data_IF_492539294829
#
_entry.id   IF_492539294829
#
_cell.length_a   1.000
_cell.length_b   1.000
_cell.length_c   1.000
_cell.angle_alpha   90.00
_cell.angle_beta   90.00
_cell.angle_gamma   90.00
#
_symmetry.space_group_name_H-M   'P 1'
#
loop_
_entity.id
_entity.type
_entity.pdbx_description
1 polymer ?
#
# COMPACT_ATOMS: atom_id res chain seq x y z
N UNK A 1 -1.07 47.71 -10.31
CA UNK A 1 -0.20 47.50 -9.22
C UNK A 1 -0.06 45.53 -9.27
N UNK A 2 0.81 45.16 -9.71
CA UNK A 2 1.21 43.65 -9.55
C UNK A 2 1.75 43.25 -8.19
N UNK A 3 1.16 42.61 -7.69
CA UNK A 3 1.63 41.72 -6.11
C UNK A 3 2.65 41.17 -6.86
N UNK A 4 3.59 40.98 -6.92
CA UNK A 4 4.47 40.37 -6.76
C UNK A 4 4.68 39.48 -5.55
N UNK A 5 3.94 38.40 -5.25
CA UNK A 5 3.90 37.39 -3.83
C UNK A 5 5.55 37.70 -4.15
N UNK A 6 6.38 37.92 -2.76
CA UNK A 6 7.44 36.69 -2.21
C UNK A 6 7.16 36.12 -1.95
N UNK A 7 7.19 34.52 -2.92
CA UNK A 7 7.35 33.61 -2.15
C UNK A 7 8.68 33.39 -1.62
N UNK A 8 8.92 33.77 -0.18
CA UNK A 8 9.89 33.02 0.57
C UNK A 8 10.00 32.12 0.23
N UNK A 9 11.22 31.31 -0.53
CA UNK A 9 11.53 30.17 -0.84
C UNK A 9 12.23 29.45 0.05
N UNK A 10 11.75 28.69 0.90
CA UNK A 10 11.94 28.52 2.42
C UNK A 10 13.36 27.88 2.12
N UNK A 11 14.12 27.83 2.95
CA UNK A 11 15.46 27.44 2.30
C UNK A 11 15.79 26.07 2.93
N UNK A 12 15.92 25.25 1.89
CA UNK A 12 16.78 23.67 2.28
C UNK A 12 17.96 24.13 2.99
N UNK A 13 19.00 24.78 2.98
CA UNK A 13 19.61 24.73 3.83
C UNK A 13 19.68 24.97 5.24
N UNK A 14 18.60 26.02 5.63
CA UNK A 14 17.68 25.66 6.89
C UNK A 14 17.19 25.16 7.63
N UNK A 15 16.46 23.98 6.70
CA UNK A 15 16.22 22.54 6.98
C UNK A 15 17.07 21.80 7.49
N UNK A 16 18.37 21.72 6.80
CA UNK A 16 19.35 21.02 7.11
C UNK A 16 20.08 21.09 8.62
N UNK A 17 20.33 22.51 8.78
CA UNK A 17 21.04 23.30 9.71
C UNK A 17 20.37 22.53 11.25
N UNK A 18 18.81 22.93 11.15
CA UNK A 18 18.04 22.48 12.21
C UNK A 18 18.19 21.08 12.72
N UNK A 19 18.20 19.84 11.47
CA UNK A 19 17.95 18.60 11.65
C UNK A 19 19.66 18.52 11.93
N UNK A 20 20.89 19.13 11.43
CA UNK A 20 22.79 18.68 12.23
C UNK A 20 22.20 18.90 13.35
N UNK A 21 21.63 20.04 13.83
CA UNK A 21 21.53 20.38 15.60
C UNK A 21 21.18 20.05 16.10
N UNK A 22 20.10 19.23 15.84
CA UNK A 22 19.19 18.10 16.63
C UNK A 22 20.03 16.34 16.88
N UNK A 23 20.46 16.05 15.26
CA UNK A 23 21.12 14.91 15.85
C UNK A 23 22.34 15.21 16.70
N UNK A 24 23.13 16.03 16.55
CA UNK A 24 24.25 16.15 16.99
C UNK A 24 24.60 16.24 18.55
N UNK A 25 22.94 16.23 19.23
CA UNK A 25 22.55 16.06 20.26
C UNK A 25 22.50 14.78 21.00
N UNK A 26 22.30 13.90 19.93
CA UNK A 26 22.11 12.34 20.27
C UNK A 26 23.37 11.82 20.37
N UNK A 27 23.64 11.86 21.23
CA UNK A 27 25.47 11.09 22.32
C UNK A 27 24.90 9.65 21.59
N UNK A 28 24.30 8.80 21.18
CA UNK A 28 24.19 7.17 20.81
C UNK A 28 25.46 7.45 19.64
N UNK A 29 26.09 6.63 19.76
CA UNK A 29 27.54 6.15 18.91
C UNK A 29 26.85 4.97 18.02
N UNK A 30 25.65 5.57 17.64
CA UNK A 30 25.26 4.35 16.43
C UNK A 30 25.94 4.31 15.16
N UNK A 31 26.48 3.10 14.58
CA UNK A 31 27.26 2.87 13.40
C UNK A 31 26.67 3.15 12.38
N UNK A 32 25.21 3.11 12.20
CA UNK A 32 24.39 2.86 11.11
C UNK A 32 24.23 3.91 10.09
N UNK A 33 24.52 3.58 8.49
CA UNK A 33 24.51 4.06 7.80
C UNK A 33 23.59 4.35 7.05
N UNK A 34 22.60 3.09 6.99
CA UNK A 34 20.85 2.86 6.69
C UNK A 34 20.30 2.54 7.26
N UNK A 35 19.39 3.14 7.40
CA UNK A 35 18.20 2.37 8.32
C UNK A 35 17.13 1.98 7.07
N UNK A 36 16.70 0.80 7.34
CA UNK A 36 15.73 0.13 6.63
C UNK A 36 14.68 -0.26 7.16
N UNK A 37 13.05 0.45 7.36
CA UNK A 37 11.85 0.31 7.50
C UNK A 37 10.71 -0.45 6.63
N UNK A 38 10.02 -1.16 8.04
CA UNK A 38 9.23 -2.24 7.07
C UNK A 38 7.99 -1.98 8.29
N UNK A 39 6.53 -2.30 7.76
CA UNK A 39 5.42 -2.30 8.11
C UNK A 39 5.02 -3.92 7.98
N UNK A 40 5.15 -4.83 8.54
CA UNK A 40 4.99 -5.92 8.01
C UNK A 40 3.62 -7.04 9.19
N UNK A 41 3.23 -7.43 8.33
CA UNK A 41 2.13 -8.80 8.94
C UNK A 41 2.83 -10.14 8.71
N UNK A 42 1.42 -10.89 9.34
CA UNK A 42 2.07 -11.89 9.98
C UNK A 42 1.49 -13.31 8.33
N UNK A 43 2.32 -12.59 7.59
CA UNK A 43 2.05 -13.26 6.18
C UNK A 43 3.59 -14.25 5.54
N UNK A 44 3.47 -15.47 6.16
CA UNK A 44 4.93 -16.10 5.65
C UNK A 44 5.18 -16.26 4.22
N UNK A 45 3.86 -16.11 3.07
CA UNK A 45 4.05 -16.79 1.57
C UNK A 45 5.01 -15.83 1.23
N UNK A 46 4.01 -14.54 1.62
CA UNK A 46 4.41 -13.06 0.72
C UNK A 46 5.66 -12.83 1.44
N UNK A 47 6.18 -13.08 2.59
CA UNK A 47 7.81 -13.12 2.76
C UNK A 47 8.72 -13.25 2.81
N UNK A 48 8.59 -14.47 2.39
CA UNK A 48 9.43 -15.62 1.65
C UNK A 48 9.49 -14.92 0.38
N UNK A 49 8.45 -14.38 -0.75
CA UNK A 49 8.85 -13.62 -1.71
C UNK A 49 9.31 -12.10 -1.85
N UNK A 50 8.55 -11.58 -1.19
CA UNK A 50 9.20 -9.99 -1.12
C UNK A 50 10.23 -10.24 -0.34
N UNK A 51 11.06 -10.77 0.89
CA UNK A 51 12.04 -10.65 1.49
C UNK A 51 13.27 -11.01 0.97
N UNK A 52 12.92 -12.17 0.53
CA UNK A 52 14.43 -12.79 -0.57
C UNK A 52 14.24 -11.47 -2.11
N UNK A 53 13.59 -11.04 -2.63
CA UNK A 53 13.58 -9.90 -3.30
C UNK A 53 14.83 -8.87 -2.59
N UNK A 54 14.77 -8.45 -1.70
CA UNK A 54 14.99 -7.55 -1.23
C UNK A 54 16.65 -7.84 -0.79
N UNK A 55 16.83 -9.06 -0.29
CA UNK A 55 18.32 -9.96 -0.26
C UNK A 55 19.17 -9.76 -1.49
N UNK A 56 18.41 -9.48 -2.80
CA UNK A 56 19.52 -9.02 -3.84
C UNK A 56 20.05 -7.82 -4.16
N UNK A 57 19.28 -6.95 -3.14
CA UNK A 57 19.77 -5.44 -3.70
C UNK A 57 20.14 -4.83 -2.18
N UNK A 58 20.02 -5.63 -0.96
CA UNK A 58 20.50 -4.42 0.24
C UNK A 58 22.29 -4.97 0.75
N UNK A 59 22.79 -3.65 0.47
CA UNK A 59 24.34 -3.77 0.53
C UNK A 59 25.00 -4.52 1.66
N UNK A 60 26.13 -5.49 1.81
CA UNK A 60 26.88 -6.18 3.01
C UNK A 60 27.72 -5.68 3.36
N UNK A 61 28.00 -4.96 2.71
CA UNK A 61 29.57 -3.84 3.16
C UNK A 61 28.92 -2.61 3.59
N UNK A 62 28.01 -2.14 4.36
CA UNK A 62 27.47 -1.19 5.70
C UNK A 62 27.15 -1.30 6.38
N UNK A 63 27.19 -0.52 7.78
CA UNK A 63 26.33 -1.14 9.03
C UNK A 63 24.73 -0.67 8.62
N UNK A 64 23.89 -1.29 8.50
CA UNK A 64 22.26 -1.52 8.69
C UNK A 64 21.50 -1.55 10.04
N UNK A 65 20.90 -1.07 10.49
CA UNK A 65 19.71 -0.93 11.22
C UNK A 65 17.92 -1.39 10.61
N UNK A 66 17.97 -2.32 10.67
CA UNK A 66 16.60 -2.95 10.19
C UNK A 66 15.34 -3.07 10.87
N UNK A 67 14.36 -2.00 11.33
CA UNK A 67 13.62 -1.96 12.33
C UNK A 67 12.39 -2.21 11.43
N UNK A 68 11.37 -2.96 12.03
CA UNK A 68 10.62 -4.08 11.54
C UNK A 68 9.24 -3.80 12.62
N UNK A 69 8.32 -3.20 12.32
CA UNK A 69 6.71 -3.26 13.15
C UNK A 69 6.30 -4.80 12.11
N UNK A 70 5.80 -5.50 13.29
CA UNK A 70 4.98 -6.88 13.23
C UNK A 70 3.87 -6.89 13.59
N UNK A 71 2.76 -6.61 12.85
CA UNK A 71 1.18 -6.83 13.59
C UNK A 71 0.79 -8.18 13.29
N UNK A 72 0.22 -8.49 14.23
CA UNK A 72 -0.64 -9.65 13.81
C UNK A 72 -1.87 -9.53 13.13
N UNK A 73 -2.25 -10.66 12.20
CA UNK A 73 -3.52 -10.50 11.24
C UNK A 73 -3.60 -12.01 11.47
N UNK A 74 -4.61 -12.10 11.70
CA UNK A 74 -5.58 -13.49 11.97
C UNK A 74 -6.38 -13.81 10.06
N UNK A 75 -5.91 -14.99 9.60
CA UNK A 75 -5.83 -15.16 8.17
C UNK A 75 -6.41 -16.65 8.59
N UNK A 76 -6.91 -17.10 9.21
CA UNK A 76 -7.58 -18.25 9.21
C UNK A 76 -7.89 -18.93 11.20
N UNK A 77 -9.28 -18.99 11.01
CA UNK A 77 -9.68 -19.64 11.93
C UNK A 77 -8.97 -20.76 12.81
N UNK A 78 -7.73 -21.30 12.25
CA UNK A 78 -7.22 -22.18 13.03
C UNK A 78 -6.39 -22.25 14.33
N UNK A 79 -5.52 -20.87 13.85
CA UNK A 79 -4.49 -19.85 14.50
C UNK A 79 -4.68 -18.84 15.59
N UNK A 80 -4.72 -19.47 16.78
CA UNK A 80 -5.74 -18.46 17.88
C UNK A 80 -4.15 -17.83 18.45
N UNK A 81 -3.36 -17.88 18.73
CA UNK A 81 -1.85 -17.98 19.28
C UNK A 81 -1.31 -16.64 18.42
N UNK A 82 -1.63 -15.83 18.53
CA UNK A 82 -0.81 -14.31 17.88
C UNK A 82 0.57 -14.72 18.21
N UNK A 83 1.04 -14.55 19.63
CA UNK A 83 2.43 -14.59 19.84
C UNK A 83 3.49 -15.52 19.47
N UNK A 84 2.70 -16.61 19.17
CA UNK A 84 3.68 -17.89 18.38
C UNK A 84 3.35 -17.43 17.01
N UNK A 85 2.76 -17.29 16.50
CA UNK A 85 2.68 -16.87 14.89
C UNK A 85 3.51 -15.23 14.72
N UNK A 86 3.55 -14.68 15.25
CA UNK A 86 4.47 -12.96 15.45
C UNK A 86 5.75 -13.73 15.82
N UNK A 87 6.43 -14.80 16.45
CA UNK A 87 7.81 -15.29 16.78
C UNK A 87 8.22 -16.27 16.06
N UNK A 88 6.93 -17.10 15.11
CA UNK A 88 7.96 -17.58 13.99
C UNK A 88 7.98 -16.62 12.62
N UNK A 89 7.32 -15.68 12.95
CA UNK A 89 7.47 -14.42 11.57
C UNK A 89 8.35 -14.04 11.99
N UNK A 90 8.95 -13.28 12.78
CA UNK A 90 10.47 -12.84 13.30
C UNK A 90 11.20 -13.43 12.99
N UNK A 91 11.63 -15.00 13.65
CA UNK A 91 12.44 -15.81 13.07
C UNK A 91 12.27 -16.11 11.93
N UNK A 92 11.74 -16.32 11.09
CA UNK A 92 11.42 -16.46 9.62
C UNK A 92 12.25 -15.04 8.85
N UNK A 93 12.09 -14.00 9.26
CA UNK A 93 12.24 -12.90 8.66
C UNK A 93 14.36 -13.17 8.90
N UNK A 94 14.68 -12.88 10.15
CA UNK A 94 16.22 -13.06 10.94
C UNK A 94 16.45 -14.32 10.21
N UNK A 95 16.20 -15.68 10.02
CA UNK A 95 16.53 -16.81 9.13
C UNK A 95 17.17 -16.19 7.94
N UNK A 96 16.28 -15.90 7.08
CA UNK A 96 16.57 -14.98 5.45
C UNK A 96 17.42 -14.26 5.60
N UNK A 97 18.16 -13.31 6.34
CA UNK A 97 19.40 -12.95 6.21
C UNK A 97 20.27 -13.20 6.97
N UNK A 98 20.52 -14.27 7.65
CA UNK A 98 21.25 -14.63 8.70
C UNK A 98 22.64 -14.84 7.95
N UNK A 99 23.38 -14.26 6.87
CA UNK A 99 24.72 -14.57 6.35
C UNK A 99 24.73 -13.14 6.10
N UNK A 100 23.79 -12.05 6.19
CA UNK A 100 24.00 -10.54 6.63
C UNK A 100 24.70 -9.95 8.03
N UNK A 101 25.67 -10.46 7.85
CA UNK A 101 26.31 -9.57 9.44
C UNK A 101 26.23 -8.30 9.80
N UNK A 102 25.76 -7.74 8.64
CA UNK A 102 26.24 -5.93 8.49
C UNK A 102 24.77 -5.78 9.06
N UNK A 103 23.14 -6.06 8.92
CA UNK A 103 22.42 -5.75 9.77
C UNK A 103 22.14 -6.26 10.99
N UNK A 104 21.65 -4.92 11.81
CA UNK A 104 21.20 -5.29 13.03
C UNK A 104 19.99 -5.57 12.77
N UNK A 105 18.79 -5.94 13.65
CA UNK A 105 17.53 -6.05 13.38
C UNK A 105 17.06 -5.42 15.00
N UNK A 106 15.94 -4.44 14.91
CA UNK A 106 15.14 -4.01 15.47
C UNK A 106 13.41 -4.72 15.16
N UNK A 107 12.83 -5.43 15.89
CA UNK A 107 11.47 -5.66 16.21
C UNK A 107 10.45 -4.85 17.17
N UNK A 108 9.54 -4.86 16.44
CA UNK A 108 8.40 -3.96 17.00
C UNK A 108 7.16 -4.89 17.05
N UNK A 109 6.41 -5.76 18.23
CA UNK A 109 5.39 -6.60 17.66
C UNK A 109 4.15 -5.71 18.36
N UNK A 110 3.11 -6.54 17.40
CA UNK A 110 1.32 -5.92 17.81
C UNK A 110 0.54 -6.83 17.81
N UNK A 111 -0.01 -7.31 18.39
CA UNK A 111 -1.03 -8.96 18.40
C UNK A 111 -2.30 -8.34 18.20
N UNK A 112 -2.65 -7.03 18.44
CA UNK A 112 -3.95 -6.32 17.69
C UNK A 112 -4.08 -6.16 16.80
N UNK A 113 -2.45 -5.46 15.55
CA UNK A 113 -2.45 -5.20 14.86
C UNK A 113 -3.37 -3.94 14.06
N UNK A 114 -2.20 -2.76 14.39
CA UNK A 114 -2.68 -1.27 13.76
C UNK A 114 -1.83 -0.33 12.57
N UNK A 115 -1.80 -0.58 11.22
CA UNK A 115 -0.85 0.11 10.77
C UNK A 115 -0.61 2.00 11.23
N UNK A 116 -1.54 2.29 11.66
CA UNK A 116 -1.41 3.51 11.85
C UNK A 116 -0.35 3.86 13.13
N UNK A 117 -0.68 2.92 14.28
CA UNK A 117 0.49 2.55 15.44
C UNK A 117 1.90 2.21 15.06
N UNK A 118 1.78 1.05 14.10
CA UNK A 118 2.76 0.72 13.27
C UNK A 118 3.43 1.68 12.67
N UNK A 119 3.27 2.51 12.06
CA UNK A 119 3.96 3.84 11.12
C UNK A 119 4.37 4.53 12.01
N UNK A 120 3.75 5.02 13.09
CA UNK A 120 4.18 5.98 13.65
C UNK A 120 5.34 5.70 14.99
N UNK A 121 5.01 4.03 15.23
CA UNK A 121 6.30 3.53 16.17
C UNK A 121 7.41 3.16 15.45
N UNK A 122 7.48 3.06 14.08
CA UNK A 122 8.69 3.33 13.32
C UNK A 122 9.33 4.77 13.26
N UNK A 123 8.50 5.53 12.78
CA UNK A 123 8.24 6.61 12.19
C UNK A 123 9.22 7.67 13.77
N UNK A 124 8.67 7.41 14.72
CA UNK A 124 9.67 7.99 16.39
C UNK A 124 10.61 7.54 16.76
N UNK A 125 10.45 5.71 16.47
CA UNK A 125 11.75 5.12 16.82
C UNK A 125 13.03 5.31 15.98
N UNK A 126 12.68 5.54 14.42
CA UNK A 126 13.99 5.96 13.62
C UNK A 126 14.62 7.33 14.30
N UNK A 127 13.66 8.35 14.31
CA UNK A 127 13.68 9.52 14.55
C UNK A 127 14.23 9.71 15.33
N UNK A 128 14.42 9.27 16.88
CA UNK A 128 15.25 8.97 17.89
C UNK A 128 16.28 8.16 17.82
N UNK A 129 16.82 7.88 16.78
CA UNK A 129 17.69 6.98 17.01
C UNK A 129 19.08 7.17 15.32
N UNK A 130 18.36 8.40 14.60
CA UNK A 130 19.31 8.49 13.61
C UNK A 130 20.32 9.74 14.22
N UNK A 131 21.79 9.48 14.06
CA UNK A 131 23.06 10.22 13.80
C UNK A 131 22.95 10.87 12.98
N UNK A 132 24.28 11.71 12.73
CA UNK A 132 24.88 12.11 11.82
C UNK A 132 25.60 11.10 10.83
N UNK A 133 25.84 9.70 11.01
CA UNK A 133 26.20 8.47 10.34
C UNK A 133 25.67 8.38 9.35
N UNK A 134 24.24 8.29 9.54
CA UNK A 134 23.13 8.16 8.50
C UNK A 134 23.20 8.57 7.05
N UNK A 135 22.74 7.66 6.38
CA UNK A 135 22.91 8.33 4.66
C UNK A 135 21.74 8.55 3.85
N UNK A 136 20.91 7.79 4.40
CA UNK A 136 19.37 7.31 3.79
C UNK A 136 18.41 6.76 4.90
N UNK A 137 17.19 6.52 4.47
CA UNK A 137 16.28 5.83 5.30
C UNK A 137 15.43 5.29 4.16
N UNK A 138 15.62 3.76 3.83
CA UNK A 138 14.44 3.15 3.09
C UNK A 138 13.55 2.70 3.51
N UNK A 139 12.43 2.72 2.85
CA UNK A 139 10.68 2.34 3.41
C UNK A 139 10.69 1.28 2.36
N UNK A 140 10.33 0.10 3.03
CA UNK A 140 9.85 -1.13 2.59
C UNK A 140 8.78 -1.78 3.20
N UNK A 141 7.28 -1.34 2.64
CA UNK A 141 6.61 -2.91 3.58
C UNK A 141 7.19 -3.93 2.54
N UNK A 142 6.22 -5.05 3.09
CA UNK A 142 6.14 -6.72 3.37
C UNK A 142 5.69 -7.64 1.90
N UNK A 143 5.14 -6.84 1.37
CA UNK A 143 4.06 -7.31 -0.10
C UNK A 143 4.78 -6.31 -1.50
N UNK A 144 5.67 -5.83 -1.29
CA UNK A 144 6.38 -5.20 -2.52
C UNK A 144 7.40 -6.29 -2.89
N UNK A 145 7.92 -5.99 -4.26
CA UNK A 145 8.90 -6.35 -5.37
C UNK A 145 9.64 -5.74 -5.95
N UNK A 146 10.72 -6.22 -6.33
CA UNK A 146 11.43 -5.09 -6.89
C UNK A 146 11.63 -6.34 -8.49
N UNK A 147 11.07 -5.12 -9.74
CA UNK A 147 11.20 -6.14 -10.66
C UNK A 147 12.00 -6.36 -11.77
N UNK A 148 13.18 -5.12 -11.48
CA UNK A 148 14.18 -5.14 -12.21
C UNK A 148 15.78 -4.72 -10.68
N UNK A 149 16.70 -5.29 -11.72
CA UNK A 149 17.67 -5.06 -10.15
C UNK A 149 18.11 -3.68 -9.97
N UNK A 150 17.86 -3.34 -8.73
CA UNK A 150 18.02 -2.51 -8.54
C UNK A 150 19.56 -1.94 -7.65
N UNK A 151 20.35 -1.05 -7.58
CA UNK A 151 21.51 -0.62 -6.94
C UNK A 151 21.41 0.44 -5.88
N UNK A 152 21.03 -0.18 -4.82
CA UNK A 152 20.78 0.44 -3.67
C UNK A 152 21.93 1.21 -2.99
N UNK A 153 23.46 0.84 -3.43
CA UNK A 153 24.75 1.59 -2.67
C UNK A 153 24.30 2.81 -3.64
N UNK A 154 24.83 2.21 -4.85
CA UNK A 154 24.55 3.27 -5.90
C UNK A 154 23.90 4.69 -5.58
N UNK A 155 22.11 4.24 -5.19
CA UNK A 155 21.29 5.11 -5.12
C UNK A 155 21.64 6.16 -3.82
N UNK A 156 22.48 5.62 -2.66
CA UNK A 156 22.22 6.24 -1.59
C UNK A 156 23.41 7.21 -1.68
N UNK A 157 24.17 6.81 -2.48
CA UNK A 157 26.08 7.66 -2.54
C UNK A 157 24.83 9.11 -3.75
N UNK A 158 23.73 9.07 -4.34
CA UNK A 158 23.33 10.36 -5.08
C UNK A 158 23.36 11.24 -4.33
N UNK A 159 23.00 12.50 -5.08
CA UNK A 159 22.59 13.77 -4.54
C UNK A 159 21.24 14.32 -4.96
N UNK A 160 20.62 12.97 -4.52
CA UNK A 160 19.39 12.94 -4.73
C UNK A 160 18.65 13.12 -3.21
N UNK A 161 17.46 14.03 -2.72
CA UNK A 161 16.93 14.14 -1.59
C UNK A 161 15.72 12.72 -1.69
N UNK A 162 14.97 12.72 -2.78
CA UNK A 162 13.98 11.74 -2.36
C UNK A 162 13.54 11.04 -3.98
N UNK A 163 13.91 9.58 -4.07
CA UNK A 163 13.86 8.09 -4.80
C UNK A 163 12.53 7.38 -4.89
N UNK A 164 11.51 7.70 -5.31
CA UNK A 164 10.07 7.06 -5.04
C UNK A 164 10.71 5.30 -6.11
N UNK A 165 10.64 4.71 -5.31
CA UNK A 165 11.00 3.12 -6.26
C UNK A 165 10.11 2.83 -6.75
N UNK A 166 8.85 3.21 -6.95
CA UNK A 166 7.42 2.68 -7.88
C UNK A 166 6.75 3.95 -7.93
N UNK A 167 5.44 4.41 -9.10
CA UNK A 167 4.91 4.85 -9.96
C UNK A 167 3.63 4.64 -9.52
N UNK A 168 2.33 5.58 -8.98
CA UNK A 168 1.15 5.42 -8.89
C UNK A 168 0.35 5.64 -9.84
N UNK A 169 0.69 6.71 -10.48
CA UNK A 169 0.07 7.61 -11.52
C UNK A 169 -0.66 9.05 -10.91
N UNK A 170 -0.68 8.85 -9.69
CA UNK A 170 -0.95 9.87 -8.77
C UNK A 170 -0.31 11.26 -8.58
N UNK A 171 -0.69 12.32 -9.46
CA UNK A 171 0.51 13.83 -9.46
C UNK A 171 0.54 13.88 -8.31
N UNK A 172 -0.89 14.11 -7.09
CA UNK A 172 -0.94 14.48 -5.74
C UNK A 172 -0.10 13.75 -4.89
N UNK A 173 0.12 12.71 -5.10
CA UNK A 173 1.08 11.90 -3.86
C UNK A 173 2.67 11.54 -4.37
N UNK A 174 3.36 12.63 -4.20
CA UNK A 174 4.95 12.30 -4.82
C UNK A 174 5.51 11.46 -4.34
N UNK A 175 5.35 11.49 -2.59
CA UNK A 175 5.84 10.00 -1.78
C UNK A 175 5.01 10.39 -0.50
N UNK A 176 4.94 9.05 0.24
CA UNK A 176 4.06 8.48 1.26
C UNK A 176 5.10 7.18 1.70
N UNK A 177 4.20 6.54 2.89
CA UNK A 177 4.71 5.24 3.26
C UNK A 177 4.25 4.22 2.28
N UNK A 178 5.19 4.46 0.88
CA UNK A 178 5.43 3.24 0.45
C UNK A 178 6.89 3.26 -0.09
N UNK A 179 7.30 2.05 -1.16
CA UNK A 179 8.87 2.02 -1.41
C UNK A 179 9.45 3.10 -1.80
N UNK A 180 10.59 3.76 -1.12
CA UNK A 180 10.97 4.61 -1.09
C UNK A 180 12.37 5.05 -0.30
N UNK A 181 13.14 5.96 -0.39
CA UNK A 181 14.55 6.04 -0.48
C UNK A 181 15.16 7.30 -0.15
N UNK A 182 14.81 7.95 1.04
CA UNK A 182 15.09 9.13 1.29
C UNK A 182 16.02 9.78 2.22
N UNK A 183 16.64 10.91 2.31
CA UNK A 183 17.63 11.35 3.14
C UNK A 183 16.91 11.70 4.70
N UNK A 184 17.75 11.21 5.35
CA UNK A 184 17.24 11.58 7.37
C UNK A 184 16.52 12.79 7.42
N UNK A 185 17.11 13.79 7.22
CA UNK A 185 16.62 15.48 6.99
C UNK A 185 14.98 15.24 6.57
N UNK A 186 14.76 14.67 5.89
CA UNK A 186 13.13 14.30 5.26
C UNK A 186 12.49 13.82 6.12
N UNK A 187 13.27 12.45 6.07
CA UNK A 187 11.94 11.66 7.14
C UNK A 187 11.83 12.39 8.65
N UNK A 188 12.81 13.12 9.51
CA UNK A 188 12.62 13.86 10.57
C UNK A 188 11.52 15.38 10.38
N UNK A 189 11.57 15.74 8.69
CA UNK A 189 11.05 17.19 8.80
C UNK A 189 9.42 16.70 8.71
N UNK A 190 9.19 15.44 7.46
CA UNK A 190 7.91 15.56 6.70
C UNK A 190 7.25 14.37 7.63
N UNK A 191 7.83 13.33 7.85
CA UNK A 191 7.54 12.49 8.52
C UNK A 191 6.79 12.34 9.49
N UNK A 192 8.23 13.07 10.81
CA UNK A 192 8.37 12.58 12.34
C UNK A 192 7.47 13.78 12.51
N UNK A 193 8.03 14.81 12.26
CA UNK A 193 7.39 16.46 12.74
C UNK A 193 6.49 16.20 12.11
N UNK A 194 4.83 16.09 11.14
CA UNK A 194 3.97 16.03 11.02
C UNK A 194 3.31 15.13 11.87
N UNK A 195 3.40 14.01 11.69
CA UNK A 195 3.04 12.65 13.16
C UNK A 195 2.96 13.34 14.27
N UNK A 196 3.88 13.90 14.69
CA UNK A 196 4.11 14.21 16.03
C UNK A 196 3.23 15.47 16.26
N UNK A 197 2.95 16.23 15.48
CA UNK A 197 1.80 17.65 15.46
C UNK A 197 0.67 17.10 15.39
N UNK A 198 0.14 16.20 14.62
CA UNK A 198 -1.12 15.60 14.57
C UNK A 198 -0.99 14.93 16.33
N UNK A 199 -2.40 14.89 16.91
CA UNK A 199 -2.44 14.50 17.65
C UNK A 199 -3.53 13.22 17.60
N UNK A 200 -4.07 13.29 16.48
CA UNK A 200 -5.24 12.21 16.37
C UNK A 200 -4.13 11.09 15.67
N UNK A 201 -4.39 9.98 16.63
CA UNK A 201 -3.32 8.73 16.55
C UNK A 201 -3.70 7.93 15.42
N UNK A 202 -5.75 8.22 15.00
CA UNK A 202 -6.45 7.21 14.32
C UNK A 202 -6.38 7.90 12.65
N UNK A 203 -5.85 9.15 12.38
CA UNK A 203 -5.27 9.72 11.25
C UNK A 203 -4.61 8.55 10.57
N UNK A 204 -4.76 8.10 9.70
CA UNK A 204 -4.12 7.71 8.85
C UNK A 204 -2.77 8.58 8.15
N UNK A 205 -1.34 7.67 8.21
CA UNK A 205 -0.51 8.41 8.05
C UNK A 205 0.07 8.95 7.31
N UNK A 206 -0.58 7.67 5.93
CA UNK A 206 -0.02 8.54 4.64
C UNK A 206 -1.18 9.71 3.97
N UNK A 207 -2.37 10.13 5.09
CA UNK A 207 -2.93 11.68 4.91
C UNK A 207 -2.07 12.69 5.23
N UNK A 208 -1.83 12.41 6.47
CA UNK A 208 -0.52 13.65 7.08
C UNK A 208 0.45 13.52 6.41
N UNK A 209 1.14 12.71 5.44
CA UNK A 209 2.46 12.50 5.36
C UNK A 209 2.77 12.29 3.86
N UNK A 210 2.39 13.69 3.10
CA UNK A 210 2.38 13.67 1.62
C UNK A 210 3.23 14.30 1.24
N UNK A 211 4.47 14.31 0.87
CA UNK A 211 5.74 15.05 0.39
C UNK A 211 5.74 15.48 -1.26
N UNK A 212 4.41 16.23 -0.99
CA UNK A 212 3.96 17.08 -2.50
C UNK A 212 4.31 18.37 -2.61
N UNK A 213 4.16 19.44 -2.03
CA UNK A 213 4.58 20.68 -2.18
C UNK A 213 5.71 21.24 -2.00
N UNK A 214 5.95 20.67 -0.38
CA UNK A 214 7.09 20.77 0.00
C UNK A 214 8.72 20.52 -0.99
N UNK A 215 8.08 19.48 -2.11
CA UNK A 215 9.43 19.13 -2.47
C UNK A 215 9.72 20.76 -3.63
N UNK A 216 8.66 21.37 -4.34
CA UNK A 216 9.01 22.74 -4.80
C UNK A 216 8.96 23.57 -4.08
N UNK A 217 8.57 23.72 -2.52
CA UNK A 217 9.01 24.82 -1.83
C UNK A 217 9.93 25.06 -1.34
N UNK A 218 11.08 23.81 -0.84
CA UNK A 218 12.43 23.71 -0.85
C UNK A 218 13.17 23.20 -1.36
N UNK A 219 12.70 23.53 -3.00
CA UNK A 219 13.33 22.97 -3.89
C UNK A 219 14.19 21.41 -3.81
N UNK A 220 13.61 20.44 -3.49
CA UNK A 220 14.15 19.00 -3.10
C UNK A 220 14.34 18.83 -4.57
N UNK A 221 15.63 17.85 -4.56
CA UNK A 221 15.81 16.97 -5.81
C UNK A 221 14.80 15.74 -5.61
N UNK A 222 14.19 15.18 -6.79
CA UNK A 222 13.19 14.13 -6.60
C UNK A 222 13.38 13.33 -7.95
N UNK A 223 13.16 12.07 -7.95
CA UNK A 223 13.11 11.01 -9.00
C UNK A 223 12.32 9.71 -8.81
N UNK A 224 11.40 9.28 -10.02
CA UNK A 224 10.65 8.62 -9.81
C UNK A 224 11.89 7.37 -10.79
N UNK A 225 11.84 6.29 -9.94
CA UNK A 225 12.51 5.04 -10.41
C UNK A 225 12.33 3.92 -9.78
N UNK A 226 10.77 3.98 -10.89
CA UNK A 226 9.97 2.69 -10.93
C UNK A 226 9.92 1.42 -10.95
N UNK A 227 10.78 0.50 -10.14
CA UNK A 227 11.02 -0.59 -9.91
C UNK A 227 10.36 -1.52 -9.76
N UNK A 228 9.31 -0.57 -8.30
CA UNK A 228 9.08 -1.98 -7.89
C UNK A 228 7.12 -1.99 -8.14
N UNK A 229 6.72 -3.05 -7.30
CA UNK A 229 5.49 -3.57 -7.95
C UNK A 229 4.79 -4.09 -6.67
N UNK A 230 3.51 -3.69 -6.03
CA UNK A 230 2.52 -4.52 -5.11
C UNK A 230 2.26 -5.77 -5.41
N UNK A 231 3.17 -6.75 -5.02
CA UNK A 231 2.61 -8.28 -5.22
C UNK A 231 1.54 -8.77 -4.64
N UNK A 232 0.87 -7.97 -3.31
CA UNK A 232 0.34 -8.23 -2.19
C UNK A 232 -1.60 -8.69 -2.84
N UNK A 233 -1.49 -7.87 -3.48
CA UNK A 233 -2.88 -8.34 -4.59
C UNK A 233 -2.96 -9.44 -5.51
N UNK A 234 -1.44 -9.34 -5.92
CA UNK A 234 -1.80 -10.51 -7.16
C UNK A 234 -1.87 -12.21 -6.19
N UNK A 235 -1.06 -12.01 -5.54
CA UNK A 235 -0.85 -13.52 -4.26
C UNK A 235 -1.83 -13.95 -3.56
N UNK A 236 -2.28 -12.43 -3.15
CA UNK A 236 -4.00 -12.76 -1.84
C UNK A 236 -5.35 -13.07 -2.44
N UNK A 237 -4.96 -12.13 -3.49
CA UNK A 237 -5.97 -11.87 -4.60
C UNK A 237 -5.80 -13.09 -6.15
N UNK A 238 -5.94 -14.54 -6.01
CA UNK A 238 -6.56 -15.13 -6.70
C UNK A 238 -8.43 -14.52 -6.93
N UNK A 239 -8.76 -14.42 -6.76
CA UNK A 239 -10.49 -14.02 -6.93
C UNK A 239 -10.75 -12.43 -7.18
N UNK A 240 -10.76 -12.06 -8.40
CA UNK A 240 -11.48 -10.13 -9.02
C UNK A 240 -12.94 -10.26 -7.99
N UNK A 241 -13.53 -11.03 -7.14
CA UNK A 241 -14.51 -10.61 -5.95
C UNK A 241 -13.91 -10.17 -5.06
N UNK A 242 -12.83 -10.11 -4.84
CA UNK A 242 -12.26 -9.36 -2.78
C UNK A 242 -11.91 -8.12 -3.16
N UNK A 243 -12.39 -7.22 -1.91
CA UNK A 243 -11.58 -5.90 -1.82
C UNK A 243 -10.29 -6.20 -0.35
N UNK A 244 -9.36 -5.34 -0.77
CA UNK A 244 -8.65 -5.62 0.85
C UNK A 244 -8.99 -3.81 1.09
N UNK A 245 -9.20 -3.84 2.51
CA UNK A 245 -9.05 -2.39 3.30
C UNK A 245 -9.11 -2.91 4.71
N UNK A 246 -8.34 -1.36 5.18
CA UNK A 246 -8.40 -1.13 6.31
C UNK A 246 -9.33 -0.31 7.05
N UNK A 247 -10.10 -1.25 7.64
CA UNK A 247 -12.00 -1.04 8.61
C UNK A 247 -11.36 -1.23 10.13
N UNK A 248 -12.37 -0.15 10.18
CA UNK A 248 -12.26 0.11 11.79
C UNK A 248 -13.47 0.12 11.99
N UNK A 249 -13.37 -1.14 13.03
CA UNK A 249 -15.28 -1.10 13.76
C UNK A 249 -15.78 0.53 14.33
N UNK A 250 -17.03 1.00 14.36
CA UNK A 250 -17.69 1.98 14.56
C UNK A 250 -17.99 2.22 15.98
N UNK A 251 -17.81 1.40 16.81
CA UNK A 251 -18.55 0.98 18.05
C UNK A 251 -17.40 0.84 19.18
N UNK A 252 -16.55 -0.34 18.67
CA UNK A 252 -15.34 -0.11 20.08
C UNK A 252 -14.64 0.74 20.20
N UNK A 253 -14.53 0.78 21.55
CA UNK A 253 -13.63 1.82 22.21
C UNK A 253 -11.94 1.33 22.12
N UNK A 254 -11.63 0.31 21.37
CA UNK A 254 -11.13 -0.28 21.03
C UNK A 254 -10.92 -0.12 19.61
N UNK A 255 -9.15 0.34 19.56
CA UNK A 255 -8.16 0.15 18.17
C UNK A 255 -8.10 -0.72 17.75
N UNK A 256 -8.67 -1.19 16.45
CA UNK A 256 -8.74 -2.28 15.80
C UNK A 256 -8.97 -1.39 13.87
N UNK A 257 -8.25 -1.20 13.86
CA UNK A 257 -7.93 -1.05 11.99
C UNK A 257 -7.33 -2.58 11.94
N UNK A 258 -8.26 -3.55 11.44
CA UNK A 258 -7.41 -4.91 11.00
C UNK A 258 -7.50 -5.01 9.52
N UNK A 259 -6.49 -5.19 8.46
CA UNK A 259 -6.45 -5.37 7.02
C UNK A 259 -7.51 -6.19 7.58
N UNK A 260 -8.97 -6.30 6.45
CA UNK A 260 -9.97 -7.13 6.29
C UNK A 260 -9.89 -7.60 4.63
N UNK A 261 -10.74 -8.74 4.00
CA UNK A 261 -10.65 -8.60 3.02
C UNK A 261 -12.55 -9.02 3.18
N UNK A 262 -13.18 -8.17 1.97
CA UNK A 262 -14.73 -8.24 2.01
C UNK A 262 -14.65 -8.81 0.78
N UNK A 263 -15.47 -9.75 0.60
CA UNK A 263 -15.97 -10.00 -0.83
C UNK A 263 -17.00 -8.81 -1.27
N UNK A 264 -16.79 -8.42 -2.71
CA UNK A 264 -17.50 -7.27 -3.05
C UNK A 264 -18.73 -7.65 -3.20
N UNK A 265 -19.89 -8.89 -3.71
CA UNK A 265 -20.62 -9.32 -3.48
C UNK A 265 -21.54 -9.31 -2.05
N UNK A 266 -20.43 -10.02 -0.49
CA UNK A 266 -21.09 -9.35 0.90
C UNK A 266 -21.62 -8.43 1.25
N UNK A 267 -20.26 -7.42 0.78
CA UNK A 267 -20.24 -6.33 0.83
C UNK A 267 -21.56 -5.31 0.46
N UNK A 268 -21.66 -5.47 -0.96
CA UNK A 268 -23.11 -5.10 -1.35
C UNK A 268 -24.20 -5.72 -1.05
N UNK A 269 -24.13 -6.81 -0.72
CA UNK A 269 -25.60 -7.52 0.00
C UNK A 269 -25.95 -6.83 1.25
N UNK A 270 -24.92 -6.66 2.25
CA UNK A 270 -24.73 -6.25 3.59
C UNK A 270 -24.94 -4.60 3.78
N UNK A 271 -24.94 -4.11 2.41
CA UNK A 271 -25.02 -2.48 2.08
C UNK A 271 -26.59 -2.62 1.92
N UNK A 272 -27.37 -3.33 0.91
CA UNK A 272 -28.44 -3.67 0.49
C UNK A 272 -29.56 -3.74 1.74
N UNK A 273 -28.75 -5.00 2.40
CA UNK A 273 -30.17 -5.11 3.77
C UNK A 273 -29.67 -4.04 4.81
N UNK A 274 -28.87 -3.66 5.01
CA UNK A 274 -28.86 -2.34 5.71
C UNK A 274 -29.69 -0.98 5.04
N UNK A 275 -29.76 -0.71 3.96
CA UNK A 275 -30.43 -0.27 2.91
C UNK A 275 -32.02 -0.45 2.95
N UNK A 276 -32.83 -1.96 2.61
CA UNK A 276 -33.71 -2.23 3.00
C UNK A 276 -34.67 -2.04 4.29
N UNK A 277 -33.90 -2.07 5.38
CA UNK A 277 -34.16 -1.93 6.89
C UNK A 277 -34.01 -0.40 7.11
N UNK A 278 -33.36 0.24 6.81
CA UNK A 278 -33.71 1.73 7.27
C UNK A 278 -34.28 2.38 6.48
N UNK A 279 -34.83 2.35 5.28
CA UNK A 279 -36.36 3.07 5.19
C UNK A 279 -37.03 1.94 4.30
N UNK A 280 -38.60 1.65 4.58
CA UNK A 280 -39.63 1.54 3.78
C UNK A 280 -39.32 1.13 2.64
N UNK A 281 -38.74 0.00 1.77
CA UNK A 281 -38.69 -0.77 0.72
C UNK A 281 -38.94 -1.80 1.57
N UNK A 282 -40.08 -2.58 1.34
CA UNK A 282 -41.02 -3.86 1.13
C UNK A 282 -41.00 -3.94 0.11
N UNK A 283 -39.66 -3.71 -0.79
CA UNK A 283 -40.41 -4.42 -2.38
C UNK A 283 -40.18 -5.91 -2.34
N UNK A 284 -40.74 -6.86 -2.53
CA UNK A 284 -40.69 -8.33 -2.61
C UNK A 284 -39.54 -8.76 -3.89
N UNK A 285 -39.43 -7.73 -4.82
CA UNK A 285 -38.71 -8.08 -5.68
C UNK A 285 -37.15 -7.22 -5.64
N UNK A 286 -37.00 -6.74 -4.71
CA UNK A 286 -35.21 -5.72 -4.47
C UNK A 286 -34.31 -6.71 -4.25
N UNK A 287 -33.95 -8.24 -4.15
CA UNK A 287 -33.07 -9.02 -3.90
C UNK A 287 -32.92 -9.05 -5.60
N UNK A 288 -34.28 -9.33 -6.68
CA UNK A 288 -33.95 -9.61 -7.88
C UNK A 288 -33.58 -8.17 -9.01
N UNK A 289 -34.18 -7.00 -8.14
CA UNK A 289 -34.02 -5.58 -8.97
C UNK A 289 -32.45 -5.48 -8.86
N UNK A 290 -31.84 -5.71 -7.38
CA UNK A 290 -30.76 -5.61 -6.99
C UNK A 290 -29.84 -6.44 -7.94
N UNK A 291 -29.73 -7.90 -7.94
CA UNK A 291 -28.98 -8.81 -8.71
C UNK A 291 -29.12 -8.07 -10.40
N UNK A 292 -30.39 -7.60 -10.55
CA UNK A 292 -30.34 -6.97 -12.17
C UNK A 292 -29.71 -5.27 -12.34
N UNK A 293 -29.52 -4.83 -11.02
CA UNK A 293 -28.98 -3.20 -10.80
C UNK A 293 -27.00 -3.79 -11.11
N UNK A 294 -26.61 -4.74 -9.74
CA UNK A 294 -25.57 -5.42 -9.87
C UNK A 294 -25.34 -6.09 -11.26
N UNK A 295 -26.12 -6.81 -11.93
CA UNK A 295 -25.76 -7.57 -13.01
C UNK A 295 -25.97 -5.88 -14.42
N UNK A 296 -26.67 -4.90 -14.43
CA UNK A 296 -26.41 -3.74 -14.85
C UNK A 296 -24.90 -3.15 -14.93
N UNK A 297 -24.73 -2.77 -13.86
CA UNK A 297 -23.18 -1.99 -13.21
C UNK A 297 -21.94 -2.91 -13.67
N UNK A 298 -21.80 -4.55 -13.12
CA UNK A 298 -20.67 -5.27 -13.41
C UNK A 298 -21.15 -5.57 -14.92
N UNK A 299 -22.07 -5.67 -15.82
CA UNK A 299 -21.67 -5.80 -16.92
C UNK A 299 -21.48 -4.82 -17.91
N UNK A 300 -21.95 -3.54 -17.34
CA UNK A 300 -21.20 -2.25 -18.20
C UNK A 300 -19.65 -1.99 -17.65
N UNK A 301 -18.90 -2.81 -16.35
CA UNK A 301 -17.31 -3.20 -16.32
C UNK A 301 -16.62 -4.56 -16.81
N UNK A 302 -17.59 -5.22 -17.08
CA UNK A 302 -17.24 -6.56 -17.80
C UNK A 302 -17.36 -6.12 -19.50
N UNK A 303 -18.12 -5.32 -19.62
CA UNK A 303 -18.35 -4.69 -21.53
C UNK A 303 -17.40 -4.09 -21.52
N UNK A 304 -16.73 -2.91 -20.10
CA UNK A 304 -15.93 -2.26 -20.62
C UNK A 304 -14.43 -2.49 -20.70
N UNK A 305 -13.96 -3.73 -19.98
CA UNK A 305 -12.91 -4.83 -19.49
C UNK A 305 -12.89 -5.51 -21.06
N UNK A 306 -14.33 -6.38 -21.18
CA UNK A 306 -14.35 -7.05 -22.47
C UNK A 306 -13.69 -6.35 -23.81
N UNK A 307 -14.40 -5.07 -23.87
CA UNK A 307 -13.96 -4.04 -24.83
C UNK A 307 -12.46 -3.28 -24.97
N UNK A 308 -11.76 -3.41 -23.70
CA UNK A 308 -10.50 -3.35 -24.05
C UNK A 308 -9.39 -4.45 -23.77
N UNK A 309 -9.77 -5.47 -23.37
CA UNK A 309 -8.98 -6.46 -23.75
C UNK A 309 -9.71 -7.40 -25.20
N UNK A 310 -10.77 -7.04 -26.04
CA UNK A 310 -11.00 -7.55 -26.97
C UNK A 310 -10.46 -6.43 -28.32
N UNK A 311 -9.87 -5.21 -28.05
CA UNK A 311 -8.60 -4.54 -28.63
C UNK A 311 -7.36 -5.31 -28.79
N UNK A 312 -6.96 -6.10 -27.93
CA UNK A 312 -5.54 -6.66 -27.61
C UNK A 312 -5.49 -7.49 -28.08
N UNK A 313 -6.73 -8.83 -27.69
CA UNK A 313 -6.53 -10.49 -27.92
C UNK A 313 -7.43 -11.08 -28.41
N UNK A 314 -7.74 -11.44 -29.76
CA UNK A 314 -8.96 -12.45 -30.30
C UNK A 314 -8.64 -13.73 -29.48
N UNK A 315 -9.87 -14.43 -29.18
CA UNK A 315 -9.64 -15.39 -28.75
C UNK A 315 -9.09 -16.55 -27.35
N UNK A 316 -9.52 -16.08 -26.28
CA UNK A 316 -9.31 -16.85 -25.28
C UNK A 316 -10.78 -16.89 -24.42
N UNK A 317 -11.95 -15.85 -24.81
CA UNK A 317 -13.47 -15.89 -23.77
C UNK A 317 -14.11 -16.60 -24.78
N UNK A 318 -14.26 -17.48 -26.33
CA UNK A 318 -15.18 -17.75 -26.52
C UNK A 318 -15.61 -18.92 -25.95
N UNK A 319 -15.11 -19.72 -24.90
CA UNK A 319 -15.68 -20.73 -24.22
C UNK A 319 -16.14 -20.51 -22.90
N UNK A 320 -16.43 -19.19 -22.86
CA UNK A 320 -17.53 -18.48 -21.81
C UNK A 320 -18.46 -18.06 -22.58
N UNK A 321 -18.41 -17.44 -23.57
CA UNK A 321 -19.98 -17.07 -24.07
C UNK A 321 -20.72 -17.95 -24.71
N UNK A 322 -19.62 -19.49 -24.83
CA UNK A 322 -20.68 -20.46 -25.48
C UNK A 322 -21.28 -21.20 -24.06
N UNK A 323 -20.78 -21.09 -22.77
CA UNK A 323 -21.79 -21.00 -21.75
C UNK A 323 -23.00 -20.72 -21.38
N UNK A 324 -22.64 -19.41 -21.51
CA UNK A 324 -23.92 -18.46 -21.53
C UNK A 324 -24.89 -18.14 -22.56
N UNK A 325 -24.68 -18.43 -23.53
CA UNK A 325 -25.76 -19.47 -24.53
C UNK A 325 -26.28 -20.51 -24.13
N UNK A 326 -25.65 -21.58 -23.89
CA UNK A 326 -26.28 -22.43 -23.31
C UNK A 326 -27.34 -22.28 -22.40
N UNK A 327 -26.72 -21.72 -21.08
CA UNK A 327 -27.79 -21.21 -20.14
C UNK A 327 -28.92 -20.56 -20.12
N UNK A 328 -28.76 -19.59 -21.12
CA UNK A 328 -30.33 -18.41 -21.73
C UNK A 328 -30.62 -19.58 -22.88
N UNK A 329 -30.56 -20.50 -23.40
CA UNK A 329 -31.53 -21.64 -23.93
C UNK A 329 -31.73 -21.13 -25.75
N UNK A 330 -30.28 -19.97 -25.69
CA UNK A 330 -30.55 -19.93 -26.95
C UNK A 330 -29.66 -20.69 -28.14
N UNK A 331 -30.75 -21.35 -28.98
CA UNK A 331 -29.91 -22.95 -29.61
C UNK A 331 -28.66 -22.00 -30.83
N UNK A 332 -29.05 -21.50 -31.33
CA UNK A 332 -27.73 -21.01 -32.60
C UNK A 332 -27.74 -18.96 -32.47
N UNK A 333 -26.22 -19.17 -31.65
CA UNK A 333 -26.03 -17.80 -31.98
C UNK A 333 -25.31 -17.23 -32.92
N UNK A 334 -26.13 -16.25 -34.23
CA UNK A 334 -25.16 -15.53 -35.40
C UNK A 334 -24.83 -13.88 -34.28
N UNK A 335 -23.87 -13.75 -34.33
CA UNK A 335 -22.65 -12.96 -33.38
C UNK A 335 -23.95 -11.56 -33.67
N UNK A 336 -24.05 -11.41 -35.21
CA UNK A 336 -24.45 -10.03 -35.57
C UNK A 336 -26.00 -9.85 -34.86
N UNK A 337 -26.91 -10.93 -34.14
CA UNK A 337 -28.45 -10.79 -33.78
C UNK A 337 -27.69 -10.57 -32.30
N UNK A 338 -27.14 -11.04 -31.96
CA UNK A 338 -25.94 -10.54 -30.16
C UNK A 338 -26.21 -8.95 -30.04
N UNK A 339 -25.59 -8.41 -31.13
CA UNK A 339 -24.74 -7.34 -31.03
C UNK A 339 -26.01 -6.37 -31.84
N UNK A 340 -27.00 -6.90 -32.64
CA UNK A 340 -28.30 -5.72 -32.73
C UNK A 340 -29.46 -5.97 -31.33
N UNK A 341 -29.23 -7.32 -30.59
CA UNK A 341 -30.07 -6.83 -29.38
C UNK A 341 -29.17 -6.28 -28.48
N UNK A 342 -28.36 -6.08 -28.73
CA UNK A 342 -27.63 -4.93 -27.44
C UNK A 342 -27.89 -3.85 -27.52
N UNK A 343 -27.76 -3.54 -29.00
CA UNK A 343 -28.04 -2.18 -29.40
C UNK A 343 -29.41 -1.47 -29.31
N UNK A 344 -30.31 -2.57 -29.51
CA UNK A 344 -31.46 -2.00 -29.29
C UNK A 344 -32.14 -2.18 -27.50
N UNK A 345 -31.50 -2.79 -26.79
CA UNK A 345 -31.45 -2.71 -25.41
C UNK A 345 -30.74 -1.47 -24.81
N UNK A 346 -29.99 -0.53 -25.68
CA UNK A 346 -29.48 0.73 -25.31
C UNK A 346 -30.29 1.55 -25.60
N UNK A 347 -30.84 1.67 -27.07
CA UNK A 347 -31.65 2.61 -27.03
C UNK A 347 -33.31 2.71 -26.33
N UNK A 348 -33.05 1.74 -26.06
CA UNK A 348 -34.69 1.88 -25.40
C UNK A 348 -34.54 2.10 -23.43
N UNK A 349 -33.68 2.34 -23.17
CA UNK A 349 -33.22 1.70 -21.66
C UNK A 349 -33.81 1.49 -20.83
N UNK A 350 -33.90 0.32 -21.09
CA UNK A 350 -34.18 -0.65 -20.46
C UNK A 350 -33.28 -1.48 -19.26
#
# INVERSE_FOLDING_TARGET
MNKFLLIQKLSKKNLITGYKSLISKNTNDNKYKLFILTTAITRRTLHNISFNNYKKFIPTNIPILWIINLDFVKFDDITDNAELELEKTKNNIINMFIEFENIDFKFFVNEKGNFNKAVRTLTEYTSITLTDKCNGILYLEDDWFSIEDFDLKKSLNLNIDIIKLYDDHDPRKKASFQPLLIKPYIWYLMFYKQLKANKDELKDPEKICQITKEITDYNMSFIINNKFKDIGRNEELNDDNMIRGWYQKLKSSQENISLSYIYIDKLLLSIIYILSENKKIQDKHLEEKIISYLKNIFMSEIINKIHNKYKSNKDNYYKHYTQFAQFNGTKETNLKLVYYNIDKLIETGA
#
